data_IF_743987307729
#
_entry.id   IF_743987307729
#
_cell.length_a   1.000
_cell.length_b   1.000
_cell.length_c   1.000
_cell.angle_alpha   90.00
_cell.angle_beta   90.00
_cell.angle_gamma   90.00
#
_symmetry.space_group_name_H-M   'P 1'
#
loop_
_entity.id
_entity.type
_entity.pdbx_description
1 polymer ?
#
# COMPACT_ATOMS: atom_id res chain seq x y z
N UNK A 1 -11.21 -12.45 -0.41
CA UNK A 1 -11.43 -11.22 -0.70
C UNK A 1 -13.43 -10.79 -0.24
N UNK A 2 -13.98 -11.77 -0.22
CA UNK A 2 -15.58 -11.87 -0.19
C UNK A 2 -15.87 -11.46 1.41
N UNK A 3 -14.92 -11.79 2.27
CA UNK A 3 -15.04 -12.21 3.90
C UNK A 3 -15.16 -10.63 4.40
N UNK A 4 -13.70 -9.95 3.50
CA UNK A 4 -13.24 -8.42 3.82
C UNK A 4 -14.34 -7.54 3.05
N UNK A 5 -14.82 -7.46 2.30
CA UNK A 5 -15.71 -6.70 1.22
C UNK A 5 -17.05 -6.64 1.98
N UNK A 6 -17.73 -7.61 2.64
CA UNK A 6 -19.15 -8.05 3.42
C UNK A 6 -18.65 -7.39 4.69
N UNK A 7 -17.78 -7.60 4.96
CA UNK A 7 -17.19 -6.95 6.86
C UNK A 7 -17.60 -5.63 6.85
N UNK A 8 -16.63 -5.02 5.52
CA UNK A 8 -15.95 -4.00 5.83
C UNK A 8 -16.88 -2.89 5.69
N UNK A 9 -18.21 -3.06 4.32
CA UNK A 9 -19.24 -2.80 3.82
C UNK A 9 -20.17 -3.00 5.33
N UNK A 10 -20.05 -3.98 5.40
CA UNK A 10 -21.45 -4.30 6.75
C UNK A 10 -21.20 -2.75 8.31
N UNK A 11 -19.76 -2.70 8.47
CA UNK A 11 -19.08 -2.04 9.37
C UNK A 11 -18.84 -0.25 9.05
N UNK A 12 -18.32 -0.07 7.78
CA UNK A 12 -19.20 1.52 7.39
C UNK A 12 -20.53 1.46 7.33
N UNK A 13 -21.19 1.37 7.15
CA UNK A 13 -22.60 1.46 7.08
C UNK A 13 -23.28 1.42 8.69
N UNK A 14 -22.43 0.68 9.40
CA UNK A 14 -22.85 0.67 11.00
C UNK A 14 -22.02 2.07 11.58
N UNK A 15 -20.81 2.57 11.25
CA UNK A 15 -20.30 3.56 11.73
C UNK A 15 -20.96 5.06 10.98
N UNK A 16 -21.47 5.32 9.73
CA UNK A 16 -21.65 6.04 9.08
C UNK A 16 -23.49 6.36 9.74
N UNK A 17 -24.25 5.55 10.08
CA UNK A 17 -25.72 5.43 10.64
C UNK A 17 -25.13 5.85 12.34
N UNK A 18 -24.07 5.68 12.80
CA UNK A 18 -24.27 6.12 14.20
C UNK A 18 -23.44 7.49 14.65
N UNK A 19 -23.60 8.17 13.74
CA UNK A 19 -22.98 9.48 13.67
C UNK A 19 -23.90 10.49 13.87
N UNK A 20 -24.53 11.04 14.94
CA UNK A 20 -25.45 12.33 15.11
C UNK A 20 -25.03 13.46 15.43
N UNK A 21 -23.54 13.87 15.28
CA UNK A 21 -22.83 15.15 15.46
C UNK A 21 -21.57 14.97 14.20
N UNK A 22 -21.66 15.55 12.92
CA UNK A 22 -21.02 15.55 12.14
C UNK A 22 -19.72 16.37 12.97
N UNK A 23 -20.27 18.38 12.93
CA UNK A 23 -19.47 19.03 13.41
C UNK A 23 -18.60 18.38 14.40
N UNK A 24 -18.66 18.03 15.62
CA UNK A 24 -18.39 17.15 16.43
C UNK A 24 -16.99 16.42 16.30
N UNK A 25 -17.49 15.92 15.21
CA UNK A 25 -16.72 14.45 14.21
C UNK A 25 -15.10 15.50 13.90
N UNK A 26 -15.62 16.10 12.92
CA UNK A 26 -15.06 16.95 12.13
C UNK A 26 -13.50 17.85 12.87
N UNK A 27 -14.74 18.87 13.85
CA UNK A 27 -13.74 19.52 14.52
C UNK A 27 -13.24 19.45 15.64
N UNK A 28 -13.08 17.70 15.77
CA UNK A 28 -12.78 17.16 17.25
C UNK A 28 -11.10 17.70 17.80
N UNK A 29 -11.07 17.53 18.87
CA UNK A 29 -9.54 17.88 19.61
C UNK A 29 -8.96 16.48 19.38
N UNK A 30 -9.53 15.45 19.55
CA UNK A 30 -9.05 13.96 19.63
C UNK A 30 -8.53 14.03 18.46
N UNK A 31 -7.31 13.19 18.59
CA UNK A 31 -6.35 12.82 17.43
C UNK A 31 -6.93 11.79 16.64
N UNK A 32 -7.88 11.10 16.68
CA UNK A 32 -8.65 9.97 15.84
C UNK A 32 -10.12 10.32 16.12
N UNK A 33 -10.56 10.10 15.31
CA UNK A 33 -12.34 10.93 14.34
C UNK A 33 -12.82 9.75 14.96
N UNK A 34 -12.81 8.43 14.60
CA UNK A 34 -12.98 7.13 15.51
C UNK A 34 -13.50 7.37 16.88
N UNK A 35 -12.71 7.53 17.61
CA UNK A 35 -13.06 7.45 19.15
C UNK A 35 -14.31 8.47 19.38
N UNK A 36 -14.67 9.54 18.58
CA UNK A 36 -15.91 10.53 18.76
C UNK A 36 -17.14 9.88 17.97
N UNK A 37 -16.58 9.14 16.99
CA UNK A 37 -17.96 8.35 16.61
C UNK A 37 -18.36 6.81 17.64
N UNK A 38 -17.46 6.55 18.15
CA UNK A 38 -17.98 5.64 19.35
C UNK A 38 -18.43 5.55 20.55
N UNK A 39 -18.11 7.10 20.50
CA UNK A 39 -18.55 7.98 21.76
C UNK A 39 -20.11 8.04 21.43
N UNK A 40 -20.48 8.94 20.12
CA UNK A 40 -21.71 9.00 19.81
C UNK A 40 -22.77 7.28 19.70
N UNK A 41 -22.16 6.49 19.33
CA UNK A 41 -22.27 5.93 19.26
C UNK A 41 -22.79 4.77 20.61
N UNK A 42 -21.68 4.45 21.38
CA UNK A 42 -22.39 4.51 22.73
C UNK A 42 -22.84 5.24 23.89
N UNK A 43 -22.86 6.60 23.63
CA UNK A 43 -22.84 7.29 24.63
C UNK A 43 -21.89 6.83 25.86
N UNK A 44 -20.84 6.40 25.51
CA UNK A 44 -20.20 6.26 27.32
C UNK A 44 -18.81 6.03 27.04
N UNK A 45 -17.88 7.12 27.52
CA UNK A 45 -16.46 7.29 27.45
C UNK A 45 -15.96 5.43 27.55
N UNK A 46 -16.60 4.64 28.78
CA UNK A 46 -16.13 3.52 28.85
C UNK A 46 -16.42 2.26 27.56
N UNK A 47 -17.37 2.50 26.78
CA UNK A 47 -17.73 1.64 25.79
C UNK A 47 -17.20 2.04 24.73
N UNK A 48 -16.92 3.57 24.07
CA UNK A 48 -15.75 3.87 23.05
C UNK A 48 -14.36 3.54 23.46
N UNK A 49 -14.05 3.21 24.61
CA UNK A 49 -12.63 2.62 24.54
C UNK A 49 -12.77 1.28 24.19
N UNK A 50 -13.75 0.44 24.82
CA UNK A 50 -13.50 -0.68 24.28
C UNK A 50 -13.57 -1.39 23.17
N UNK A 51 -14.45 -0.16 22.49
CA UNK A 51 -14.48 -0.80 20.86
C UNK A 51 -13.01 0.08 20.30
N UNK A 52 -12.69 0.91 20.48
CA UNK A 52 -11.09 1.39 20.16
C UNK A 52 -10.18 0.36 20.26
N UNK A 53 -10.41 -0.32 21.96
CA UNK A 53 -9.42 -1.37 21.79
C UNK A 53 -9.38 -2.96 20.90
N UNK A 54 -10.57 -2.73 20.38
CA UNK A 54 -11.03 -4.21 19.56
C UNK A 54 -10.66 -3.80 18.19
N UNK A 55 -10.64 -2.64 17.38
CA UNK A 55 -10.15 -2.13 16.69
C UNK A 55 -8.84 -2.00 16.79
N UNK A 56 -7.91 -1.73 17.46
CA UNK A 56 -6.45 -2.13 17.75
C UNK A 56 -5.48 -2.49 17.41
N UNK A 57 -5.91 -4.12 18.37
CA UNK A 57 -5.30 -5.10 18.59
C UNK A 57 -5.09 -5.25 16.72
N UNK A 58 -5.81 -6.00 15.89
CA UNK A 58 -5.88 -6.57 14.41
C UNK A 58 -4.84 -5.32 14.17
N UNK A 59 -4.97 -4.16 14.04
CA UNK A 59 -4.04 -2.66 13.75
C UNK A 59 -2.79 -3.23 14.14
N UNK A 60 -2.67 -3.39 15.19
CA UNK A 60 -1.25 -3.82 15.50
C UNK A 60 -0.31 -5.26 15.05
N UNK A 61 -0.89 -5.89 14.84
CA UNK A 61 -0.81 -7.68 14.51
C UNK A 61 -0.44 -6.92 12.74
N UNK A 62 -1.48 -6.38 12.28
CA UNK A 62 -1.40 -6.13 10.58
C UNK A 62 0.40 -4.82 10.16
N UNK A 63 0.05 -4.24 11.44
CA UNK A 63 1.34 -3.56 11.11
C UNK A 63 3.04 -4.18 11.31
N UNK A 64 2.84 -5.42 11.96
CA UNK A 64 3.75 -6.31 12.16
C UNK A 64 4.15 -6.86 10.93
N UNK A 65 2.57 -7.08 10.19
CA UNK A 65 3.05 -7.76 9.00
C UNK A 65 3.12 -7.07 7.69
N UNK A 66 2.85 -6.39 8.06
CA UNK A 66 3.32 -5.37 6.90
C UNK A 66 5.03 -4.84 6.53
N UNK A 67 5.27 -4.59 7.83
CA UNK A 67 7.03 -4.53 8.13
C UNK A 67 8.06 -5.52 7.41
N UNK A 68 7.47 -6.70 7.85
CA UNK A 68 7.88 -8.23 7.46
C UNK A 68 7.89 -8.42 5.87
N UNK A 69 6.81 -7.89 5.66
CA UNK A 69 6.55 -7.72 3.91
C UNK A 69 6.92 -7.21 3.76
N UNK A 70 7.35 -5.55 3.80
CA UNK A 70 8.43 -4.62 3.24
C UNK A 70 9.39 -4.71 3.02
N UNK A 71 10.22 -5.49 4.02
CA UNK A 71 11.33 -5.97 4.25
C UNK A 71 11.87 -7.18 3.48
N UNK A 72 10.96 -8.08 3.53
CA UNK A 72 11.04 -9.29 2.31
C UNK A 72 10.96 -8.57 1.09
N UNK A 73 9.73 -7.92 0.90
CA UNK A 73 9.96 -7.23 -0.46
C UNK A 73 11.32 -6.25 -1.09
N UNK A 74 11.59 -5.18 -0.24
CA UNK A 74 13.13 -4.59 -0.68
C UNK A 74 14.23 -5.58 -0.51
N UNK A 75 14.34 -6.73 0.16
CA UNK A 75 15.02 -7.19 -0.44
C UNK A 75 15.32 -8.23 -1.09
N UNK A 76 13.76 -8.91 -1.40
CA UNK A 76 13.89 -9.66 -3.32
C UNK A 76 13.95 -8.44 -4.60
N UNK A 77 14.15 -7.42 -4.66
CA UNK A 77 14.10 -6.26 -5.34
C UNK A 77 15.97 -6.11 -5.49
N UNK A 78 16.43 -5.89 -3.68
CA UNK A 78 17.98 -6.22 -3.48
C UNK A 78 19.04 -7.18 -4.19
N UNK A 79 17.76 -8.47 -4.46
CA UNK A 79 18.81 -9.60 -4.85
C UNK A 79 18.71 -9.15 -6.72
N UNK A 80 18.00 -8.70 -7.34
CA UNK A 80 17.82 -8.26 -8.77
C UNK A 80 18.79 -7.29 -8.95
N UNK A 81 19.65 -6.66 -8.05
CA UNK A 81 20.66 -5.21 -8.43
C UNK A 81 19.43 -3.78 -8.35
N UNK A 82 18.44 -4.15 -8.45
CA UNK A 82 17.58 -2.79 -8.60
C UNK A 82 17.45 -1.77 -7.54
N UNK A 83 18.23 -2.49 -6.40
CA UNK A 83 18.00 -1.02 -5.18
C UNK A 83 19.58 -0.53 -4.99
N UNK A 84 19.59 0.82 -4.42
CA UNK A 84 20.80 1.24 -4.03
C UNK A 84 21.55 0.35 -3.06
N UNK A 85 22.61 0.25 -2.89
CA UNK A 85 23.13 -0.33 -2.36
C UNK A 85 23.15 -2.48 -2.12
N UNK A 86 22.54 -2.74 -3.20
CA UNK A 86 22.36 -3.95 -3.69
C UNK A 86 22.87 -5.37 -2.93
N UNK A 87 24.24 -5.28 -2.89
CA UNK A 87 25.09 -6.05 -2.32
C UNK A 87 25.36 -5.98 -0.83
N UNK A 88 24.84 -4.54 0.12
CA UNK A 88 24.60 -5.16 1.83
C UNK A 88 23.55 -5.47 2.48
N UNK A 89 21.95 -4.81 1.18
CA UNK A 89 20.60 -5.44 1.31
C UNK A 89 20.69 -6.75 1.08
N UNK A 90 20.83 -7.12 0.25
CA UNK A 90 20.27 -8.40 -0.61
C UNK A 90 20.97 -9.67 0.69
N UNK A 91 21.93 -9.04 1.73
CA UNK A 91 22.44 -10.15 2.42
C UNK A 91 21.52 -10.29 3.72
N UNK A 92 21.62 -12.26 3.51
CA UNK A 92 21.02 -12.63 4.93
C UNK A 92 21.35 -12.86 5.97
N UNK A 93 21.06 -12.63 7.03
CA UNK A 93 21.68 -12.45 8.31
C UNK A 93 22.03 -14.03 8.69
N UNK A 94 22.70 -15.12 8.76
CA UNK A 94 23.04 -16.13 9.33
C UNK A 94 22.67 -16.41 10.90
N UNK A 95 22.62 -15.74 12.09
CA UNK A 95 22.07 -15.98 13.32
C UNK A 95 20.76 -15.91 13.29
N UNK A 96 20.18 -14.83 12.44
CA UNK A 96 18.79 -14.45 12.24
C UNK A 96 17.75 -15.12 11.05
N UNK A 97 18.55 -15.72 10.02
CA UNK A 97 17.73 -16.41 9.08
C UNK A 97 16.71 -15.26 8.21
N UNK A 98 17.13 -13.92 8.74
CA UNK A 98 16.22 -13.48 8.24
C UNK A 98 16.98 -12.27 7.14
N UNK A 99 16.51 -11.47 6.03
CA UNK A 99 17.37 -10.16 5.57
C UNK A 99 16.97 -8.95 6.85
N UNK A 100 17.76 -9.06 7.83
CA UNK A 100 17.84 -7.79 9.18
C UNK A 100 18.12 -6.34 8.23
N UNK A 101 19.51 -6.33 7.32
CA UNK A 101 19.76 -5.15 6.82
C UNK A 101 18.66 -4.43 5.70
N UNK A 102 17.78 -5.18 5.16
CA UNK A 102 16.36 -4.54 4.37
C UNK A 102 15.43 -4.23 5.45
N UNK A 103 15.26 -5.08 6.70
CA UNK A 103 14.37 -4.68 7.17
C UNK A 103 14.29 -3.55 8.04
N UNK A 104 15.55 -3.41 8.73
CA UNK A 104 16.63 -2.13 9.66
C UNK A 104 16.26 -0.73 8.47
N UNK A 105 16.87 -1.13 7.84
CA UNK A 105 16.72 0.26 6.13
C UNK A 105 15.25 0.46 5.94
N UNK A 106 14.10 -0.25 5.90
CA UNK A 106 12.68 -0.19 5.90
C UNK A 106 12.51 0.57 7.19
N UNK A 107 12.71 0.07 8.59
CA UNK A 107 12.28 0.80 9.97
C UNK A 107 13.07 2.40 10.21
N UNK A 108 14.01 2.62 9.19
CA UNK A 108 15.05 3.79 9.28
C UNK A 108 13.97 4.97 8.78
N UNK A 109 13.48 4.40 7.16
CA UNK A 109 12.32 5.49 6.17
C UNK A 109 11.22 5.18 7.21
N UNK A 110 10.84 4.19 7.60
CA UNK A 110 8.88 4.90 8.14
C UNK A 110 9.47 5.72 9.71
N UNK A 111 10.15 5.53 10.43
CA UNK A 111 10.83 6.33 11.37
C UNK A 111 11.01 7.85 10.87
N UNK A 112 11.43 8.25 9.61
CA UNK A 112 12.18 9.38 9.08
C UNK A 112 10.68 9.66 8.45
N UNK A 113 9.90 8.98 7.87
CA UNK A 113 7.99 9.43 7.27
C UNK A 113 7.65 9.80 8.34
N UNK A 114 7.75 9.02 9.52
CA UNK A 114 6.94 9.57 10.38
C UNK A 114 6.91 10.75 11.11
N UNK A 115 8.40 10.91 11.80
CA UNK A 115 8.84 12.77 11.86
C UNK A 115 8.38 13.73 10.97
N UNK A 116 7.69 13.31 9.63
CA UNK A 116 6.86 14.44 8.83
C UNK A 116 6.14 14.93 9.68
N UNK A 117 4.94 14.45 10.75
CA UNK A 117 4.26 14.41 11.17
C UNK A 117 4.75 15.80 12.52
N UNK A 118 5.55 15.78 12.63
CA UNK A 118 6.17 16.63 13.46
C UNK A 118 6.09 17.90 12.92
N UNK A 119 6.63 18.19 12.20
CA UNK A 119 6.49 19.17 10.67
C UNK A 119 5.33 20.00 10.08
N UNK A 120 4.56 18.89 9.77
CA UNK A 120 3.53 19.38 9.30
C UNK A 120 2.38 18.28 9.12
N UNK A 121 1.39 18.37 9.77
CA UNK A 121 0.12 17.52 9.21
C UNK A 121 -0.51 17.46 8.05
N UNK A 122 -0.17 18.41 7.26
CA UNK A 122 -0.98 18.68 5.82
C UNK A 122 0.05 17.82 5.19
N UNK A 123 1.80 17.65 5.14
CA UNK A 123 2.31 17.01 4.49
C UNK A 123 2.38 15.11 4.84
N UNK A 124 1.84 15.23 5.93
CA UNK A 124 2.04 13.90 6.90
C UNK A 124 0.71 13.12 5.67
N UNK A 125 -0.62 13.70 5.78
CA UNK A 125 -1.65 13.87 5.58
C UNK A 125 -1.46 13.23 3.91
N UNK A 126 -0.55 14.03 2.72
CA UNK A 126 -0.66 14.37 2.03
C UNK A 126 -0.07 12.88 1.02
N UNK A 127 1.26 12.48 1.87
CA UNK A 127 2.32 11.55 2.11
C UNK A 127 1.33 9.71 2.12
N UNK A 128 0.33 9.93 3.41
CA UNK A 128 -0.52 8.97 3.24
C UNK A 128 -1.85 8.50 2.40
N UNK A 129 -2.01 10.00 1.70
CA UNK A 129 -2.83 9.70 0.15
C UNK A 129 -2.46 9.00 -0.54
N UNK A 130 -0.73 9.74 -0.40
CA UNK A 130 0.24 9.28 -1.78
C UNK A 130 0.48 7.73 -2.24
N UNK A 131 0.10 6.90 -0.55
CA UNK A 131 0.61 5.55 0.13
C UNK A 131 -0.77 5.13 -1.19
N UNK A 132 -2.41 5.56 -0.96
CA UNK A 132 -3.49 5.00 -1.80
C UNK A 132 -2.95 5.44 -3.24
N UNK A 133 -2.82 6.04 -3.96
CA UNK A 133 -2.96 6.23 -5.15
C UNK A 133 -1.43 5.51 -5.79
N UNK A 134 -0.27 5.36 -5.12
CA UNK A 134 1.25 4.65 -5.82
C UNK A 134 0.56 3.10 -5.49
N UNK A 135 -0.15 2.50 -4.74
CA UNK A 135 -0.91 1.89 -4.49
C UNK A 135 -1.57 1.21 -6.04
N UNK A 136 -2.81 2.11 -6.40
CA UNK A 136 -3.36 1.93 -7.11
C UNK A 136 -2.20 1.72 -8.33
N UNK A 137 -1.33 2.98 -8.57
CA UNK A 137 -0.11 2.82 -9.89
C UNK A 137 0.21 1.54 -9.91
N UNK A 138 0.76 0.96 -9.20
CA UNK A 138 1.49 -0.50 -8.91
C UNK A 138 0.41 -1.30 -9.56
N UNK A 139 -0.68 -1.69 -8.84
CA UNK A 139 -1.26 -2.84 -9.53
C UNK A 139 -1.81 -2.46 -11.22
N UNK A 140 -2.02 -1.06 -11.73
CA UNK A 140 -2.25 -0.51 -12.91
C UNK A 140 -1.26 -1.01 -13.86
N UNK A 141 0.16 -0.57 -13.25
CA UNK A 141 1.31 -1.19 -13.89
C UNK A 141 1.38 -2.43 -13.77
N UNK A 142 1.08 -3.10 -13.56
CA UNK A 142 0.86 -5.34 -13.36
C UNK A 142 0.16 -5.59 -14.38
N UNK A 143 -1.21 -4.76 -14.86
CA UNK A 143 -2.43 -5.45 -15.55
C UNK A 143 -2.09 -4.48 -16.89
N UNK A 144 -1.65 -3.79 -16.69
CA UNK A 144 -1.53 -3.06 -18.32
C UNK A 144 -1.11 -3.33 -19.24
N UNK A 145 0.33 -3.61 -18.60
CA UNK A 145 1.47 -4.93 -20.10
C UNK A 145 0.92 -6.31 -20.59
N UNK A 146 -0.02 -6.72 -19.32
CA UNK A 146 -0.72 -7.90 -19.31
C UNK A 146 -1.41 -7.68 -20.42
N UNK A 147 -2.31 -6.78 -20.29
CA UNK A 147 -3.01 -6.42 -22.02
C UNK A 147 -2.79 -6.05 -22.93
N UNK A 148 -1.58 -5.48 -23.01
CA UNK A 148 -0.88 -5.01 -24.00
C UNK A 148 0.12 -6.19 -24.80
N UNK A 149 0.25 -6.75 -24.21
CA UNK A 149 0.97 -8.39 -24.47
C UNK A 149 -0.22 -9.09 -25.14
N UNK A 150 -1.10 -9.08 -25.06
CA UNK A 150 -2.20 -10.08 -25.92
C UNK A 150 -2.22 -11.09 -25.00
N UNK A 151 -1.88 -11.01 -23.40
CA UNK A 151 -2.08 -11.49 -22.39
C UNK A 151 -0.96 -13.11 -22.53
N UNK A 152 -0.24 -12.97 -23.86
CA UNK A 152 0.50 -14.31 -24.15
C UNK A 152 1.89 -14.36 -23.30
N UNK A 153 2.17 -13.58 -22.17
CA UNK A 153 3.13 -13.00 -21.72
C UNK A 153 3.30 -14.61 -20.36
N UNK A 154 2.21 -14.84 -19.78
CA UNK A 154 2.17 -16.02 -19.00
C UNK A 154 1.21 -17.67 -19.13
N UNK A 155 1.94 -18.07 -18.40
CA UNK A 155 1.56 -19.66 -18.98
C UNK A 155 0.12 -19.73 -18.25
N UNK A 156 -1.33 -19.86 -18.70
CA UNK A 156 -2.54 -20.03 -17.94
C UNK A 156 -2.50 -21.03 -16.66
N UNK A 157 -2.55 -20.55 -15.65
CA UNK A 157 -3.06 -21.26 -14.33
C UNK A 157 -4.33 -21.94 -14.70
N UNK A 158 -4.87 -22.81 -13.20
CA UNK A 158 -6.27 -23.02 -12.71
C UNK A 158 -7.36 -22.49 -13.18
N UNK A 159 -6.92 -20.76 -12.51
CA UNK A 159 -7.90 -19.99 -12.51
C UNK A 159 -7.78 -18.52 -13.59
N UNK A 160 -7.63 -19.43 -14.80
CA UNK A 160 -7.60 -18.15 -15.86
C UNK A 160 -8.96 -18.33 -16.33
N UNK A 161 -8.69 -16.51 -16.45
CA UNK A 161 -10.36 -16.04 -17.47
C UNK A 161 -9.80 -16.15 -18.97
N UNK A 162 -10.44 -17.47 -19.62
CA UNK A 162 -10.55 -17.43 -20.93
C UNK A 162 -11.09 -16.18 -21.72
N UNK A 163 -11.09 -16.09 -22.91
CA UNK A 163 -11.91 -15.02 -23.84
C UNK A 163 -11.68 -13.67 -23.55
N UNK A 164 -12.42 -13.31 -24.41
CA UNK A 164 -13.05 -11.87 -24.00
C UNK A 164 -13.54 -11.38 -23.35
N UNK A 165 -13.47 -11.99 -22.28
CA UNK A 165 -14.10 -11.59 -20.55
C UNK A 165 -12.76 -11.52 -20.09
N UNK A 166 -12.36 -11.94 -20.06
CA UNK A 166 -10.85 -11.64 -19.39
C UNK A 166 -10.31 -10.21 -19.76
N UNK A 167 -10.22 -10.16 -21.10
CA UNK A 167 -10.00 -8.47 -21.46
C UNK A 167 -11.00 -7.36 -20.89
N UNK A 168 -12.08 -7.91 -20.98
CA UNK A 168 -12.91 -6.84 -20.25
C UNK A 168 -13.13 -6.45 -18.69
N UNK A 169 -12.77 -7.26 -17.85
CA UNK A 169 -12.84 -7.02 -16.94
C UNK A 169 -11.01 -6.44 -16.68
N UNK A 170 -10.16 -6.75 -17.11
CA UNK A 170 -8.83 -6.32 -16.85
C UNK A 170 -8.89 -5.09 -17.33
N UNK A 171 -9.59 -4.63 -18.54
CA UNK A 171 -9.54 -3.32 -19.06
C UNK A 171 -10.27 -2.19 -18.23
N UNK A 172 -11.67 -2.40 -17.56
CA UNK A 172 -12.39 -2.20 -16.58
C UNK A 172 -11.56 -2.19 -15.14
N UNK A 173 -10.68 -3.21 -14.72
CA UNK A 173 -9.70 -2.37 -13.92
C UNK A 173 -8.94 -1.59 -13.89
N UNK A 174 -8.08 -1.54 -14.62
CA UNK A 174 -7.33 -0.84 -15.04
C UNK A 174 -8.24 1.06 -15.41
N UNK A 175 -9.38 0.97 -16.33
CA UNK A 175 -10.02 2.46 -16.14
C UNK A 175 -10.43 2.75 -15.09
N UNK A 176 -11.32 2.09 -14.07
CA UNK A 176 -11.10 2.05 -12.52
C UNK A 176 -10.35 2.92 -11.45
N UNK A 177 -9.15 2.10 -12.22
CA UNK A 177 -7.91 2.76 -11.12
C UNK A 177 -7.24 3.87 -11.46
N UNK A 178 -7.55 4.30 -12.94
CA UNK A 178 -7.05 5.50 -13.82
C UNK A 178 -8.33 6.71 -13.34
N UNK A 179 -9.63 6.51 -13.14
CA UNK A 179 -10.83 7.25 -12.84
C UNK A 179 -10.49 7.42 -11.28
N UNK A 180 -9.97 6.77 -10.83
CA UNK A 180 -9.52 6.46 -8.97
C UNK A 180 -8.46 7.55 -8.69
N UNK A 181 -7.34 7.83 -9.36
CA UNK A 181 -6.03 8.44 -9.58
C UNK A 181 -6.59 9.86 -9.86
N UNK A 182 -7.11 10.03 -10.41
CA UNK A 182 -7.74 11.49 -10.78
C UNK A 182 -8.84 12.19 -9.55
N UNK A 183 -9.83 11.31 -9.39
CA UNK A 183 -10.89 11.98 -8.30
C UNK A 183 -9.81 11.67 -6.85
N UNK A 184 -9.30 11.06 -6.70
CA UNK A 184 -8.34 11.31 -5.25
C UNK A 184 -7.23 12.46 -5.59
N UNK A 185 -7.02 13.04 -6.26
CA UNK A 185 -6.09 13.77 -6.40
C UNK A 185 -7.17 15.20 -6.51
N UNK A 186 -8.35 15.71 -6.66
CA UNK A 186 -9.06 16.82 -6.36
C UNK A 186 -8.98 17.20 -4.73
N UNK A 187 -9.04 17.99 -4.51
CA UNK A 187 -9.49 19.03 -3.44
C UNK A 187 -10.59 18.61 -2.53
N UNK A 188 -10.74 18.75 -1.65
CA UNK A 188 -11.89 18.07 -0.62
C UNK A 188 -12.88 19.58 -0.49
N UNK A 189 -12.46 20.88 -0.78
CA UNK A 189 -13.60 21.98 -0.60
C UNK A 189 -12.85 22.87 -1.38
N UNK A 190 -13.50 23.84 -2.05
CA UNK A 190 -13.13 25.14 -2.54
C UNK A 190 -13.79 26.50 -1.92
N UNK A 191 -12.96 27.61 -1.28
CA UNK A 191 -11.45 27.78 -2.00
C UNK A 191 -10.19 26.72 -1.34
N UNK A 192 -9.26 26.71 -2.01
CA UNK A 192 -8.26 25.91 -1.58
C UNK A 192 -7.11 27.04 -0.53
N UNK A 193 -6.86 26.94 0.55
CA UNK A 193 -5.88 27.46 1.24
C UNK A 193 -4.60 26.35 0.93
N UNK A 194 -3.13 26.83 1.47
CA UNK A 194 -2.02 26.31 1.19
C UNK A 194 -1.92 25.17 2.72
N UNK A 195 -2.28 25.13 3.20
CA UNK A 195 -2.87 24.24 4.58
C UNK A 195 -3.79 22.94 4.48
N UNK A 196 -4.66 23.42 3.53
CA UNK A 196 -5.65 22.49 3.16
C UNK A 196 -5.73 21.60 1.84
N UNK A 197 -4.81 21.72 0.84
CA UNK A 197 -4.80 21.56 -0.88
C UNK A 197 -3.93 20.22 -0.34
N UNK A 198 -4.96 19.31 -1.47
CA UNK A 198 -4.37 17.93 -1.58
C UNK A 198 -2.76 17.76 -2.54
N UNK A 199 -1.69 18.05 -1.76
CA UNK A 199 -0.42 17.73 -1.87
C UNK A 199 -0.02 16.04 -2.52
N UNK A 200 -0.69 15.25 -2.12
CA UNK A 200 -1.03 13.63 -2.42
C UNK A 200 -0.24 13.72 -3.98
N UNK A 201 -1.03 14.74 -5.23
CA UNK A 201 -0.17 14.07 -6.32
C UNK A 201 1.23 14.89 -6.59
N UNK A 202 1.50 15.78 -6.04
CA UNK A 202 3.15 16.36 -6.19
C UNK A 202 4.26 14.89 -5.68
N UNK A 203 3.80 14.68 -4.43
CA UNK A 203 4.26 13.31 -3.68
C UNK A 203 4.35 12.25 -4.70
N UNK A 204 3.24 12.06 -5.07
CA UNK A 204 2.97 10.33 -6.29
C UNK A 204 3.83 10.64 -7.30
N UNK A 205 3.87 11.84 -8.08
CA UNK A 205 4.53 11.95 -9.17
C UNK A 205 5.99 12.72 -9.21
N UNK A 206 6.29 12.81 -8.22
CA UNK A 206 7.38 13.15 -7.86
C UNK A 206 8.50 12.07 -7.79
N UNK A 207 7.30 11.31 -6.75
CA UNK A 207 8.39 10.01 -6.52
C UNK A 207 8.48 9.19 -8.16
N UNK A 208 7.24 8.82 -8.48
CA UNK A 208 7.28 8.03 -10.04
C UNK A 208 8.60 8.61 -10.95
N UNK A 209 8.80 10.10 -10.92
CA UNK A 209 9.84 10.71 -11.82
C UNK A 209 11.15 10.18 -10.95
N UNK A 210 11.43 10.37 -10.01
CA UNK A 210 12.26 9.94 -9.35
C UNK A 210 13.03 8.29 -9.47
N UNK A 211 11.96 7.33 -9.47
CA UNK A 211 11.89 6.39 -9.44
C UNK A 211 12.38 6.12 -10.92
N UNK A 212 11.25 6.68 -11.88
CA UNK A 212 11.85 6.66 -13.26
C UNK A 212 13.32 6.73 -13.78
N UNK A 213 13.68 7.54 -13.71
CA UNK A 213 15.39 7.92 -13.58
C UNK A 213 16.12 7.20 -12.98
N UNK A 214 15.59 7.06 -11.77
CA UNK A 214 16.84 5.68 -10.95
C UNK A 214 16.50 4.61 -12.14
N UNK A 215 15.71 4.18 -12.54
CA UNK A 215 15.86 2.78 -13.41
C UNK A 215 16.53 2.98 -14.49
N UNK A 216 16.15 4.27 -15.51
CA UNK A 216 16.75 4.35 -16.55
C UNK A 216 18.38 4.41 -16.17
N UNK A 217 18.86 5.07 -14.57
CA UNK A 217 20.60 4.57 -14.68
C UNK A 217 20.66 3.18 -14.44
N UNK A 218 20.08 1.88 -13.61
CA UNK A 218 20.11 0.58 -13.36
C UNK A 218 19.80 -0.25 -13.98
N UNK A 219 19.02 0.44 -15.04
CA UNK A 219 18.60 -0.84 -16.52
C UNK A 219 19.64 -1.67 -17.02
N UNK A 220 20.90 -0.90 -16.68
CA UNK A 220 22.17 -2.30 -17.72
C UNK A 220 22.65 -3.20 -16.86
N UNK A 221 22.45 -2.75 -15.36
CA UNK A 221 22.88 -3.92 -14.28
C UNK A 221 21.79 -4.78 -13.72
N UNK A 222 20.29 -4.34 -14.10
CA UNK A 222 19.25 -5.06 -13.62
C UNK A 222 18.71 -6.52 -14.45
N UNK A 223 19.20 -7.35 -13.56
CA UNK A 223 18.73 -8.81 -13.86
C UNK A 223 17.26 -9.07 -13.70
N UNK A 224 16.91 -9.15 -14.30
CA UNK A 224 15.12 -9.09 -14.17
C UNK A 224 14.72 -10.64 -13.13
N UNK A 225 13.73 -11.11 -13.14
CA UNK A 225 13.76 -12.32 -12.55
C UNK A 225 13.58 -13.44 -13.10
N UNK A 226 14.94 -14.29 -12.91
CA UNK A 226 14.57 -15.17 -13.79
C UNK A 226 13.90 -16.41 -12.84
N UNK A 227 12.70 -16.86 -14.02
CA UNK A 227 11.70 -17.73 -13.95
C UNK A 227 12.07 -19.14 -13.59
N UNK A 228 11.92 -19.50 -12.44
CA UNK A 228 12.78 -20.61 -11.97
C UNK A 228 11.68 -21.79 -12.47
N UNK A 229 12.20 -22.23 -13.82
CA UNK A 229 11.07 -23.07 -14.47
C UNK A 229 10.05 -24.33 -13.56
N UNK A 230 8.37 -24.24 -13.15
CA UNK A 230 7.83 -24.72 -11.85
C UNK A 230 8.56 -26.80 -12.21
N UNK A 231 9.20 -27.01 -12.90
CA UNK A 231 9.81 -28.05 -13.45
C UNK A 231 9.91 -29.23 -12.26
N UNK A 232 10.30 -28.07 -10.94
CA UNK A 232 11.61 -29.54 -10.44
C UNK A 232 11.66 -29.03 -8.96
N UNK A 233 11.17 -29.40 -8.05
CA UNK A 233 10.91 -30.38 -7.54
C UNK A 233 12.52 -30.82 -6.86
N UNK A 234 13.83 -30.10 -7.83
CA UNK A 234 15.10 -30.08 -7.73
C UNK A 234 16.03 -29.06 -6.63
N UNK A 235 15.10 -28.27 -6.39
CA UNK A 235 15.38 -27.39 -4.93
C UNK A 235 15.19 -27.64 -3.28
N UNK A 236 14.31 -28.77 -3.50
CA UNK A 236 14.23 -29.36 -2.65
C UNK A 236 15.09 -30.46 -1.94
N UNK A 237 15.67 -30.88 -2.69
CA UNK A 237 17.46 -31.46 -2.88
C UNK A 237 18.35 -30.96 -2.42
N UNK A 238 18.42 -29.97 -2.79
CA UNK A 238 19.80 -28.87 -2.59
C UNK A 238 19.38 -27.81 -1.34
N UNK A 239 18.22 -27.84 -0.56
CA UNK A 239 18.14 -27.83 0.95
C UNK A 239 18.03 -28.54 1.94
N UNK A 240 19.39 -29.30 2.36
CA UNK A 240 19.85 -29.88 3.47
C UNK A 240 21.02 -29.15 3.29
#
# INVERSE_FOLDING_TARGET
>A
MAVGFVTAITYMVALLYSIHDLPAVLDNKSTFPLAEIYRQATNSHGGALGLLIVVFLPTFITCIGCYITAGRTLWTLSRDNATPFSGWLSRVSTAFHNPFNATFICGCIVTVMGCIYVGSSTAFSALVGSFVQLSSLSYTAAILPHILSGRSAFRPGYFFMHGWVGYLVNAAACLYMMAFIVIFSFPFALPVTAQDMNYTLLITWGLTIFVGAWWLFRRRDYIGPRAMPLTEVMMAKDAI
#
